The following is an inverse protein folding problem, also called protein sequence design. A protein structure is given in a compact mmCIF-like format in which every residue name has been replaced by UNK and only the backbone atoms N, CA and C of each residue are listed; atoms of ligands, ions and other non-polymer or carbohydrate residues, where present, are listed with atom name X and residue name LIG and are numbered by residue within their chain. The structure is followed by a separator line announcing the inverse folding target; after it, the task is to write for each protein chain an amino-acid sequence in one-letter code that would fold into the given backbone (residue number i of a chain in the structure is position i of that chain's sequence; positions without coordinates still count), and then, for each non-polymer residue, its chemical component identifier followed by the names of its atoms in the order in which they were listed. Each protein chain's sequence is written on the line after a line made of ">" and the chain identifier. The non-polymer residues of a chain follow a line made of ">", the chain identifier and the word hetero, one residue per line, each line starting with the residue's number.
data_IF_495763637532
#
_entry.id   IF_495763637532
#
_cell.length_a   1.000
_cell.length_b   1.000
_cell.length_c   1.000
_cell.angle_alpha   90.00
_cell.angle_beta   90.00
_cell.angle_gamma   90.00
#
_symmetry.space_group_name_H-M   'P 1'
#
loop_
_entity.id
_entity.type
_entity.pdbx_description
1 polymer ?
#
# COMPACT_ATOMS: atom_id res chain seq x y z
N UNK A 1 27.26 16.18 18.93
CA UNK A 1 27.22 15.36 17.92
C UNK A 1 25.66 15.33 18.13
N UNK A 2 24.59 16.54 17.28
CA UNK A 2 23.18 16.66 17.71
C UNK A 2 22.96 14.93 17.37
N UNK A 3 21.78 14.32 17.68
CA UNK A 3 21.30 13.16 17.04
C UNK A 3 19.90 13.63 16.60
N UNK A 4 19.52 13.65 15.39
CA UNK A 4 18.49 14.27 14.68
C UNK A 4 17.36 13.71 14.70
N UNK A 5 16.47 13.96 15.98
CA UNK A 5 15.40 13.13 17.10
C UNK A 5 14.85 13.08 15.29
N UNK A 6 14.22 11.78 15.39
CA UNK A 6 13.27 11.47 13.97
C UNK A 6 12.36 11.68 14.92
N UNK A 7 11.05 12.36 14.85
CA UNK A 7 10.07 12.50 15.66
C UNK A 7 8.74 11.67 15.54
N UNK A 8 8.90 10.39 14.76
CA UNK A 8 7.83 9.29 14.61
C UNK A 8 8.56 7.52 14.79
N UNK A 9 7.67 7.15 15.21
CA UNK A 9 7.99 5.97 15.71
C UNK A 9 7.65 4.68 14.76
N UNK A 10 8.31 3.81 14.32
CA UNK A 10 8.36 2.83 12.88
C UNK A 10 9.59 3.29 11.81
N UNK A 11 9.81 2.22 11.11
CA UNK A 11 10.31 2.21 9.92
C UNK A 11 10.46 3.36 9.05
N UNK A 12 9.17 4.28 8.98
CA UNK A 12 8.96 4.67 7.73
C UNK A 12 8.10 5.69 8.26
N UNK A 13 7.59 7.20 7.59
CA UNK A 13 6.57 7.84 8.23
C UNK A 13 5.98 8.34 6.78
N UNK A 14 4.88 8.26 6.35
CA UNK A 14 4.06 9.02 5.25
C UNK A 14 3.79 10.71 5.81
N UNK A 15 4.68 11.38 5.42
CA UNK A 15 4.15 12.92 5.34
C UNK A 15 3.01 13.96 4.96
N UNK A 16 2.54 12.77 3.56
CA UNK A 16 1.15 13.03 3.31
C UNK A 16 -0.25 12.61 3.47
N UNK A 17 -0.16 11.36 4.01
CA UNK A 17 -1.21 10.73 4.48
C UNK A 17 -1.76 10.00 3.31
N UNK A 18 -1.23 9.46 2.70
CA UNK A 18 -1.63 9.09 1.34
C UNK A 18 -2.07 7.00 1.68
N UNK A 19 -1.29 6.75 3.05
CA UNK A 19 -1.75 5.33 3.83
C UNK A 19 -1.10 4.81 3.23
N UNK A 20 0.06 4.49 2.70
CA UNK A 20 1.38 3.96 2.24
C UNK A 20 1.39 2.47 3.06
N UNK A 21 1.45 1.54 2.73
CA UNK A 21 1.75 0.20 3.58
C UNK A 21 2.04 -1.03 2.49
N UNK A 22 2.43 -2.16 3.65
CA UNK A 22 3.07 -3.02 3.03
C UNK A 22 2.04 -3.76 2.74
N UNK A 23 2.24 -4.70 1.51
CA UNK A 23 0.97 -6.27 1.18
C UNK A 23 0.45 -6.81 2.75
N UNK A 24 -0.81 -7.14 2.83
CA UNK A 24 -1.50 -7.77 3.54
C UNK A 24 -2.06 -8.86 3.24
N UNK A 25 -1.62 -9.84 3.45
CA UNK A 25 -2.63 -11.14 2.74
C UNK A 25 -3.83 -11.46 3.05
N UNK A 26 -5.20 -11.66 2.12
CA UNK A 26 -6.45 -11.82 2.81
C UNK A 26 -7.16 -10.33 2.72
N UNK A 27 -6.42 -9.03 2.76
CA UNK A 27 -6.85 -7.68 3.14
C UNK A 27 -7.37 -7.70 1.82
N UNK A 28 -7.79 -6.35 1.63
CA UNK A 28 -8.09 -5.34 0.44
C UNK A 28 -6.36 -4.21 0.19
N UNK A 29 -6.03 -4.65 -0.89
CA UNK A 29 -4.49 -3.77 -0.76
C UNK A 29 -4.52 -3.47 -2.43
N UNK A 30 -4.66 -1.95 -2.74
CA UNK A 30 -4.67 -1.49 -2.94
C UNK A 30 -2.60 -0.92 -3.96
N UNK A 31 -2.88 -1.38 -5.09
CA UNK A 31 -1.13 -1.24 -5.74
C UNK A 31 -0.42 0.02 -5.47
N UNK A 32 -1.30 1.12 -5.99
CA UNK A 32 -0.20 2.09 -6.08
C UNK A 32 0.29 2.76 -4.11
N UNK A 33 -0.86 2.39 -3.47
CA UNK A 33 -0.36 2.70 -1.76
C UNK A 33 0.70 1.42 -1.21
N UNK A 34 0.83 0.10 -2.20
CA UNK A 34 1.38 -0.99 -1.64
C UNK A 34 3.10 -0.24 -1.26
N UNK A 35 3.44 -0.55 -0.65
CA UNK A 35 4.96 -0.61 -0.75
C UNK A 35 5.58 -2.00 -1.06
N UNK A 36 5.77 -1.80 -2.64
CA UNK A 36 6.88 -2.91 -3.13
C UNK A 36 8.14 -2.76 -3.07
N UNK A 37 9.15 -2.33 -2.21
CA UNK A 37 10.20 -2.18 -1.87
C UNK A 37 10.90 -1.06 -1.26
N UNK A 38 12.33 -0.84 -1.13
CA UNK A 38 12.95 0.02 -0.78
C UNK A 38 14.64 -0.08 -1.08
N UNK A 39 14.90 0.87 -2.54
CA UNK A 39 16.37 1.40 -1.92
C UNK A 39 16.71 1.63 -1.57
N UNK A 40 18.16 0.85 -0.65
CA UNK A 40 18.65 1.27 1.08
C UNK A 40 20.19 1.76 0.72
N UNK A 41 20.96 3.12 0.98
CA UNK A 41 21.78 3.52 1.52
C UNK A 41 22.33 3.08 2.83
N UNK A 42 23.15 2.25 3.66
CA UNK A 42 23.51 2.28 4.70
C UNK A 42 24.10 2.94 5.34
N UNK A 43 25.50 3.89 4.72
CA UNK A 43 25.87 4.29 4.94
C UNK A 43 25.34 6.26 4.93
N UNK A 44 24.97 5.83 3.97
CA UNK A 44 24.02 7.78 3.73
C UNK A 44 22.82 7.67 4.46
N UNK A 45 22.28 6.57 4.70
CA UNK A 45 21.09 6.63 5.67
C UNK A 45 19.84 6.83 4.81
N UNK A 46 20.52 7.09 3.19
CA UNK A 46 19.22 7.06 2.23
C UNK A 46 18.26 5.79 1.78
N UNK A 47 16.73 6.35 1.80
CA UNK A 47 16.01 5.37 1.28
C UNK A 47 15.13 5.80 -0.09
N UNK A 48 14.94 5.33 -0.84
CA UNK A 48 13.68 5.64 -1.97
C UNK A 48 12.79 3.93 -1.76
N UNK A 49 11.89 4.35 -1.26
CA UNK A 49 10.61 3.84 -1.57
C UNK A 49 10.08 3.52 -2.74
N UNK A 50 9.30 2.42 -3.25
CA UNK A 50 8.70 2.42 -4.31
C UNK A 50 7.68 0.90 -4.18
N UNK A 51 6.21 1.53 -5.18
CA UNK A 51 5.02 1.13 -5.26
C UNK A 51 5.21 -0.35 -6.81
N UNK A 52 4.29 -1.38 -6.71
CA UNK A 52 4.83 -2.31 -7.80
C UNK A 52 5.10 -1.85 -9.01
N UNK A 53 4.94 -0.10 -9.36
CA UNK A 53 5.00 -0.16 -10.49
C UNK A 53 6.19 0.71 -10.60
N UNK A 54 7.09 0.71 -9.75
CA UNK A 54 8.79 1.27 -9.70
C UNK A 54 8.19 2.40 -9.46
N UNK A 55 7.13 2.90 -8.94
CA UNK A 55 7.37 4.99 -8.73
C UNK A 55 7.61 4.63 -7.55
N UNK A 56 8.43 5.78 -7.38
CA UNK A 56 8.89 6.07 -5.93
C UNK A 56 7.56 6.85 -5.12
N UNK A 57 8.12 6.56 -4.02
CA UNK A 57 6.99 6.96 -2.77
C UNK A 57 7.74 7.53 -1.80
N UNK A 58 7.08 8.96 -1.85
CA UNK A 58 7.77 9.92 -0.73
C UNK A 58 7.59 9.35 0.63
N UNK A 59 7.72 8.71 1.21
CA UNK A 59 7.92 8.14 2.52
C UNK A 59 9.34 8.65 3.32
N UNK A 60 9.59 9.03 4.60
CA UNK A 60 10.36 9.55 5.56
C UNK A 60 10.91 7.88 6.08
N UNK A 61 12.63 7.69 6.00
CA UNK A 61 12.54 6.41 6.38
C UNK A 61 13.17 6.49 8.01
N UNK A 62 12.92 5.86 8.89
CA UNK A 62 13.97 5.77 9.88
C UNK A 62 14.91 5.29 10.20
N UNK A 63 16.51 5.63 10.15
CA UNK A 63 17.06 4.80 9.51
C UNK A 63 17.90 3.58 10.56
N UNK A 64 17.09 3.83 11.95
CA UNK A 64 17.46 2.70 13.20
C UNK A 64 16.69 1.71 12.82
N UNK A 65 15.38 1.48 12.32
CA UNK A 65 14.02 0.60 12.45
C UNK A 65 14.13 -0.13 11.28
N UNK A 66 14.99 0.45 10.36
CA UNK A 66 15.14 0.20 8.37
C UNK A 66 15.77 -1.08 8.46
N UNK A 67 17.10 -1.69 9.01
CA UNK A 67 17.80 -2.54 8.78
C UNK A 67 17.07 -4.08 9.41
N UNK A 68 15.83 -3.71 10.89
CA UNK A 68 15.41 -4.63 11.66
C UNK A 68 14.26 -5.08 10.28
N UNK A 69 13.61 -3.70 9.77
CA UNK A 69 12.52 -3.73 9.14
C UNK A 69 12.38 -4.99 7.84
N UNK A 70 13.43 -4.61 7.06
CA UNK A 70 13.95 -5.28 5.54
C UNK A 70 14.31 -6.45 6.15
N UNK A 71 14.84 -6.95 7.05
CA UNK A 71 15.47 -8.12 7.64
C UNK A 71 13.85 -9.02 7.63
N UNK A 72 12.75 -8.37 8.07
CA UNK A 72 11.76 -9.00 8.46
C UNK A 72 10.90 -9.18 7.53
N UNK A 73 10.96 -8.20 6.47
CA UNK A 73 10.13 -8.61 5.18
C UNK A 73 10.02 -8.33 3.84
N UNK A 74 11.73 -8.56 3.73
CA UNK A 74 12.03 -8.35 2.32
C UNK A 74 12.17 -10.03 2.01
N UNK A 75 11.79 -10.45 0.77
CA UNK A 75 11.60 -11.20 0.48
C UNK A 75 12.42 -11.64 -1.01
N UNK A 76 13.41 -10.43 -1.00
CA UNK A 76 14.28 -10.69 -2.43
C UNK A 76 15.01 -9.60 -2.31
N UNK A 77 16.51 -9.60 -2.42
CA UNK A 77 17.43 -8.02 -2.80
C UNK A 77 18.53 -8.21 -3.69
N UNK A 78 18.74 -7.26 -4.58
CA UNK A 78 19.26 -6.72 -5.35
C UNK A 78 20.33 -5.74 -4.97
N UNK A 79 21.72 -5.98 -5.27
CA UNK A 79 22.89 -5.79 -5.23
C UNK A 79 23.26 -4.34 -5.99
N UNK A 80 23.75 -3.09 -5.39
CA UNK A 80 24.19 -2.20 -6.84
C UNK A 80 22.78 -2.01 -7.72
N UNK A 81 21.76 -1.45 -7.43
CA UNK A 81 20.51 -1.86 -7.93
C UNK A 81 19.80 -0.10 -7.39
N UNK A 82 19.18 0.33 -7.67
CA UNK A 82 18.24 1.41 -7.02
C UNK A 82 17.34 1.26 -8.14
N UNK A 83 16.02 0.81 -7.42
CA UNK A 83 14.36 1.33 -8.07
C UNK A 83 13.79 2.57 -7.51
N UNK A 84 12.86 2.79 -8.59
CA UNK A 84 12.24 4.48 -8.09
C UNK A 84 12.14 5.13 -9.73
N UNK A 85 11.20 5.45 -10.35
CA UNK A 85 10.94 6.53 -10.92
C UNK A 85 10.08 7.74 -10.45
N UNK A 86 9.79 8.63 -11.53
CA UNK A 86 8.64 10.09 -10.90
C UNK A 86 9.71 11.51 -10.17
N UNK A 87 9.01 11.99 -9.41
CA UNK A 87 9.33 12.67 -8.72
C UNK A 87 10.28 13.09 -7.86
N UNK A 88 9.85 12.34 -6.47
CA UNK A 88 10.21 11.20 -5.55
C UNK A 88 11.43 10.64 -5.13
N UNK A 89 11.57 10.35 -6.65
CA UNK A 89 12.87 9.53 -6.90
C UNK A 89 13.87 10.07 -6.65
N UNK A 90 15.80 9.30 -6.77
CA UNK A 90 16.54 9.68 -7.16
C UNK A 90 16.57 10.99 -8.12
N UNK A 91 17.36 11.92 -8.24
CA UNK A 91 17.31 12.65 -9.07
C UNK A 91 18.16 12.49 -10.19
N UNK A 92 17.67 11.89 -11.83
CA UNK A 92 18.09 11.46 -12.65
C UNK A 92 19.65 11.15 -13.34
N UNK A 93 20.08 12.68 -12.89
CA UNK A 93 21.31 13.37 -13.02
C UNK A 93 22.22 12.99 -12.19
N UNK A 94 21.78 12.88 -10.59
CA UNK A 94 22.55 11.69 -9.41
C UNK A 94 22.62 10.34 -9.65
N UNK A 95 21.78 9.98 -10.59
CA UNK A 95 21.39 8.09 -10.24
C UNK A 95 22.60 7.88 -11.33
N UNK A 96 22.92 8.55 -12.80
CA UNK A 96 23.83 8.50 -13.75
C UNK A 96 24.87 9.11 -13.29
N UNK A 97 25.52 10.03 -12.84
CA UNK A 97 26.50 10.39 -12.11
C UNK A 97 27.36 9.15 -11.08
N UNK A 98 26.26 8.16 -10.69
CA UNK A 98 27.17 7.40 -9.67
C UNK A 98 28.00 6.31 -10.08
N UNK A 99 29.44 6.51 -9.75
CA UNK A 99 30.43 5.08 -10.10
C UNK A 99 29.82 3.92 -9.67
N UNK A 100 30.93 2.67 -9.97
CA UNK A 100 30.10 1.62 -9.77
C UNK A 100 30.92 1.14 -8.16
N UNK A 101 31.74 2.46 -7.25
CA UNK A 101 31.97 2.35 -6.01
C UNK A 101 31.08 2.57 -5.25
N UNK A 102 30.10 3.42 -5.60
CA UNK A 102 29.35 4.37 -5.14
C UNK A 102 27.48 3.80 -4.98
N UNK A 103 27.18 2.92 -6.36
CA UNK A 103 26.45 2.58 -6.44
C UNK A 103 26.30 1.09 -5.78
N UNK A 104 28.06 0.27 -5.42
CA UNK A 104 27.89 -0.52 -4.49
C UNK A 104 27.65 -0.62 -3.02
N UNK A 105 27.58 0.32 -2.43
CA UNK A 105 26.42 0.75 -1.40
C UNK A 105 25.22 1.08 -1.36
N UNK A 106 24.17 0.49 -2.17
CA UNK A 106 22.81 0.88 -2.36
C UNK A 106 22.58 -1.08 -2.58
N UNK A 107 21.29 -1.16 -1.92
CA UNK A 107 20.72 -2.86 -1.97
C UNK A 107 19.29 -2.30 -2.00
N UNK A 108 18.45 -3.49 -2.81
CA UNK A 108 17.21 -2.73 -3.41
C UNK A 108 16.32 -4.21 -2.54
N UNK A 109 15.62 -3.95 -1.51
CA UNK A 109 14.90 -4.88 -0.64
C UNK A 109 13.70 -4.44 -1.64
N UNK A 110 13.03 -6.22 -1.87
CA UNK A 110 11.99 -6.27 -2.24
C UNK A 110 10.27 -6.84 -1.38
N UNK A 111 9.49 -6.54 -0.94
CA UNK A 111 8.78 -6.73 -0.16
C UNK A 111 7.07 -7.25 -0.89
N UNK A 112 7.07 -7.53 -2.13
CA UNK A 112 6.00 -7.98 -3.10
C UNK A 112 6.98 -8.45 -4.04
N UNK A 113 6.27 -9.55 -4.73
CA UNK A 113 6.77 -10.48 -6.33
C UNK A 113 5.50 -10.24 -7.34
N UNK A 114 5.81 -10.72 -8.22
CA UNK A 114 4.32 -10.76 -9.39
C UNK A 114 3.48 -11.63 -9.67
N UNK A 115 3.39 -12.65 -8.01
CA UNK A 115 2.25 -13.06 -7.87
C UNK A 115 1.34 -12.42 -7.25
N UNK A 116 1.56 -11.14 -6.43
CA UNK A 116 0.85 -10.66 -5.78
C UNK A 116 -0.59 -10.22 -6.44
N UNK A 117 -1.64 -10.13 -6.08
CA UNK A 117 -2.97 -9.72 -6.71
C UNK A 117 -3.33 -8.31 -5.78
N UNK A 118 -3.84 -7.63 -6.63
CA UNK A 118 -4.18 -6.26 -6.31
C UNK A 118 -5.72 -5.67 -6.02
N UNK A 119 -6.58 -5.06 -5.17
CA UNK A 119 -7.80 -4.87 -5.32
C UNK A 119 -7.76 -3.89 -7.11
N UNK A 120 -7.27 -3.50 -7.76
CA UNK A 120 -6.98 -2.90 -8.55
C UNK A 120 -7.41 -3.58 -9.66
N UNK A 121 -7.51 -4.85 -9.74
CA UNK A 121 -7.90 -5.85 -10.45
C UNK A 121 -9.39 -6.10 -9.89
N UNK A 122 -10.39 -6.07 -10.70
CA UNK A 122 -11.87 -5.99 -10.88
C UNK A 122 -12.00 -7.75 -10.11
N UNK A 123 -11.56 -8.40 -10.91
CA UNK A 123 -11.60 -10.31 -10.35
C UNK A 123 -11.00 -10.12 -9.09
N UNK A 124 -9.64 -9.75 -8.65
CA UNK A 124 -9.86 -9.47 -7.52
C UNK A 124 -10.38 -8.78 -6.30
N UNK A 125 -10.97 -8.09 -7.07
CA UNK A 125 -12.14 -7.58 -6.21
C UNK A 125 -13.62 -7.82 -5.93
N UNK A 126 -14.06 -8.80 -7.01
CA UNK A 126 -15.16 -9.62 -7.00
C UNK A 126 -14.64 -10.70 -6.30
N UNK A 127 -13.86 -11.60 -6.36
CA UNK A 127 -13.41 -12.35 -5.18
C UNK A 127 -13.44 -12.17 -3.55
N UNK A 128 -12.84 -10.55 -3.53
CA UNK A 128 -13.14 -10.67 -2.09
C UNK A 128 -14.64 -9.92 -1.54
N UNK A 129 -15.20 -10.02 -2.97
CA UNK A 129 -16.53 -9.29 -2.45
C UNK A 129 -17.10 -10.43 -2.25
N UNK A 130 -17.45 -11.72 -2.76
CA UNK A 130 -18.35 -12.63 -2.68
C UNK A 130 -18.03 -13.72 -1.67
N UNK A 131 -16.90 -13.18 -1.07
CA UNK A 131 -16.52 -14.23 0.50
C UNK A 131 -16.74 -12.78 1.41
N UNK A 132 -16.90 -12.00 1.69
CA UNK A 132 -17.56 -10.56 2.36
C UNK A 132 -19.24 -11.24 2.55
N UNK A 133 -19.75 -11.05 1.20
CA UNK A 133 -20.96 -11.44 1.46
C UNK A 133 -21.60 -12.49 1.99
N UNK A 134 -20.92 -13.45 1.44
CA UNK A 134 -20.92 -15.05 2.22
C UNK A 134 -20.60 -15.07 3.91
N UNK A 135 -19.85 -14.52 4.17
CA UNK A 135 -19.47 -13.62 5.30
C UNK A 135 -20.90 -12.99 6.33
N UNK A 136 -21.46 -11.86 5.73
CA UNK A 136 -22.42 -11.03 5.74
C UNK A 136 -23.89 -11.91 5.75
N UNK A 137 -23.94 -13.06 4.86
CA UNK A 137 -25.07 -13.76 4.79
C UNK A 137 -25.58 -14.40 6.27
N UNK A 138 -24.20 -15.20 6.47
CA UNK A 138 -23.67 -15.98 7.72
C UNK A 138 -24.12 -15.27 9.30
N UNK A 139 -23.47 -13.88 9.09
CA UNK A 139 -23.74 -13.14 10.18
C UNK A 139 -25.07 -12.60 10.40
N UNK A 140 -25.84 -12.45 9.07
CA UNK A 140 -27.24 -12.12 9.24
C UNK A 140 -28.33 -13.04 9.60
N UNK A 141 -28.39 -14.42 9.11
CA UNK A 141 -28.25 -15.16 9.52
C UNK A 141 -28.46 -15.84 11.35
N UNK A 142 -26.86 -15.57 11.85
CA UNK A 142 -27.06 -15.48 13.28
C UNK A 142 -27.54 -14.72 14.04
N UNK A 143 -27.27 -13.22 13.54
CA UNK A 143 -28.30 -12.13 14.00
C UNK A 143 -29.68 -12.56 13.99
N UNK A 144 -30.35 -12.64 12.92
CA UNK A 144 -31.92 -13.07 13.18
C UNK A 144 -32.85 -13.62 13.96
N UNK A 145 -31.27 -15.46 14.51
CA UNK A 145 -31.96 -16.00 15.28
C UNK A 145 -31.75 -15.70 16.88
N UNK A 146 -30.74 -14.90 17.09
CA UNK A 146 -30.71 -13.67 17.99
C UNK A 146 -31.72 -13.02 18.42
N UNK A 147 -32.16 -12.11 17.45
CA UNK A 147 -33.52 -11.81 17.92
C UNK A 147 -34.28 -11.93 17.51
N UNK A 148 -35.34 -11.06 18.65
CA UNK A 148 -36.98 -10.92 18.24
C UNK A 148 -37.40 -10.60 17.14
N UNK A 149 -36.64 -11.01 16.10
CA UNK A 149 -37.38 -9.88 14.57
C UNK A 149 -38.64 -10.30 13.94
N UNK A 150 -39.43 -9.91 13.57
CA UNK A 150 -40.69 -10.61 12.83
C UNK A 150 -40.75 -10.99 11.81
N UNK A 151 -39.63 -10.10 11.17
CA UNK A 151 -39.57 -10.41 9.65
C UNK A 151 -38.73 -11.61 9.13
N UNK A 152 -39.49 -12.31 8.00
CA UNK A 152 -39.22 -13.79 7.62
C UNK A 152 -37.36 -13.27 7.28
N UNK A 153 -37.12 -14.40 7.69
CA UNK A 153 -35.67 -14.73 7.64
C UNK A 153 -34.79 -14.57 6.11
N UNK A 154 -35.48 -15.10 4.86
CA UNK A 154 -34.91 -14.86 3.84
C UNK A 154 -35.21 -13.32 3.82
N UNK A 155 -36.23 -12.61 3.62
CA UNK A 155 -36.39 -11.42 3.19
C UNK A 155 -35.08 -10.44 4.07
N UNK A 156 -35.00 -10.89 5.36
CA UNK A 156 -34.04 -10.13 6.39
C UNK A 156 -32.60 -10.33 5.47
N UNK A 157 -32.20 -11.37 5.31
CA UNK A 157 -30.92 -11.52 5.14
C UNK A 157 -30.46 -11.50 3.76
N UNK A 158 -31.07 -11.32 2.52
CA UNK A 158 -31.53 -10.86 1.36
C UNK A 158 -31.16 -9.24 1.42
N UNK A 159 -31.95 -8.38 2.34
CA UNK A 159 -31.83 -7.45 2.61
C UNK A 159 -30.54 -6.53 2.91
N UNK A 160 -29.94 -7.49 4.06
CA UNK A 160 -28.65 -7.37 4.47
C UNK A 160 -27.61 -7.00 3.35
N UNK A 161 -27.80 -8.22 2.87
CA UNK A 161 -26.59 -8.60 1.74
C UNK A 161 -26.88 -7.62 0.43
N UNK A 162 -27.67 -7.48 -0.12
CA UNK A 162 -27.77 -6.46 -1.24
C UNK A 162 -27.46 -5.19 -0.51
N UNK A 163 -28.09 -4.60 0.68
CA UNK A 163 -27.25 -3.41 1.16
C UNK A 163 -25.64 -3.48 1.45
N UNK A 164 -25.47 -4.44 1.58
CA UNK A 164 -23.55 -4.80 1.80
C UNK A 164 -22.90 -4.56 0.47
N UNK A 165 -23.29 -4.93 -0.56
CA UNK A 165 -23.13 -5.48 -1.77
C UNK A 165 -23.56 -3.85 -2.48
N UNK A 166 -24.48 -3.02 -2.46
CA UNK A 166 -24.61 -1.74 -2.71
C UNK A 166 -23.31 -0.74 -1.98
N UNK A 167 -23.24 -0.60 -0.83
CA UNK A 167 -21.85 -0.40 -0.40
C UNK A 167 -20.65 -0.57 -0.66
N UNK A 168 -20.69 -1.87 -1.32
CA UNK A 168 -18.96 -2.32 -1.59
C UNK A 168 -19.10 -2.25 -3.19
N UNK A 169 -19.84 -1.95 -3.59
CA UNK A 169 -19.75 -0.98 -5.62
C UNK A 169 -19.48 0.13 -4.89
N UNK A 170 -19.84 0.92 -3.90
CA UNK A 170 -19.71 2.48 -4.00
C UNK A 170 -18.25 2.41 -3.69
N UNK A 171 -17.66 1.95 -2.34
CA UNK A 171 -16.45 1.70 -1.99
C UNK A 171 -15.38 1.44 -2.80
N UNK A 172 -15.55 0.69 -3.42
CA UNK A 172 -14.86 0.27 -4.71
C UNK A 172 -14.52 1.31 -5.84
N UNK A 173 -15.37 1.83 -6.21
CA UNK A 173 -16.09 3.22 -7.03
C UNK A 173 -15.10 4.38 -6.24
N UNK A 174 -15.60 4.69 -5.27
CA UNK A 174 -14.48 5.22 -4.61
C UNK A 174 -13.19 5.28 -3.89
N UNK A 175 -12.43 4.11 -3.80
CA UNK A 175 -10.89 3.84 -3.47
C UNK A 175 -10.88 3.48 -4.82
N UNK A 176 -10.94 3.03 -6.01
CA UNK A 176 -10.29 2.83 -7.36
C UNK A 176 -9.94 4.64 -7.92
N UNK A 177 -10.89 4.97 -7.99
CA UNK A 177 -10.85 7.22 -7.91
C UNK A 177 -9.56 7.44 -6.96
N UNK A 178 -9.87 6.62 -5.78
CA UNK A 178 -8.35 7.68 -4.98
C UNK A 178 -7.27 7.48 -5.29
N UNK A 179 -6.86 5.71 -5.37
CA UNK A 179 -5.93 4.84 -6.04
C UNK A 179 -5.18 5.77 -7.04
N UNK A 180 -6.37 6.12 -8.41
CA UNK A 180 -5.79 6.24 -9.50
C UNK A 180 -5.37 7.53 -9.31
N UNK A 181 -5.79 8.85 -8.60
CA UNK A 181 -5.10 10.05 -7.91
C UNK A 181 -3.69 10.16 -7.23
N UNK A 182 -3.75 9.18 -6.54
CA UNK A 182 -2.44 8.98 -5.83
C UNK A 182 -1.09 8.32 -6.84
N UNK A 183 -1.65 7.46 -8.12
CA UNK A 183 -1.10 7.06 -8.90
C UNK A 183 -0.53 8.45 -10.47
N UNK A 184 -1.49 9.08 -10.81
CA UNK A 184 -1.15 10.18 -10.94
C UNK A 184 -0.51 11.77 -10.64
N UNK A 185 -0.25 11.24 -8.84
CA UNK A 185 0.69 12.36 -8.34
C UNK A 185 2.04 11.25 -8.46
N UNK A 186 2.15 10.14 -7.75
CA UNK A 186 3.19 9.91 -8.00
C UNK A 186 4.14 9.95 -9.42
N UNK A 187 3.41 10.07 -10.80
CA UNK A 187 3.62 10.28 -11.39
C UNK A 187 4.09 11.72 -12.11
N UNK A 188 3.48 12.65 -11.45
CA UNK A 188 3.99 13.85 -11.10
C UNK A 188 3.11 14.95 -12.48
N UNK A 189 1.82 13.74 -12.53
CA UNK A 189 0.98 14.16 -13.75
C UNK A 189 0.12 15.26 -12.85
N UNK A 190 -0.07 15.19 -11.75
CA UNK A 190 -1.33 16.02 -10.66
C UNK A 190 -1.03 16.57 -9.18
N UNK A 191 -1.45 17.90 -9.14
CA UNK A 191 -1.12 18.43 -7.91
C UNK A 191 -1.19 17.28 -6.45
N UNK A 192 -0.47 17.70 -5.67
CA UNK A 192 -0.95 16.75 -4.53
C UNK A 192 -2.15 16.98 -4.00
N UNK A 193 -2.63 15.41 -3.40
CA UNK A 193 -3.69 15.82 -2.55
C UNK A 193 -3.77 16.84 -1.61
N UNK A 194 -4.88 17.70 -1.68
CA UNK A 194 -5.45 18.52 -0.42
C UNK A 194 -6.36 17.70 0.32
N UNK A 195 -5.80 17.08 1.95
CA UNK A 195 -6.77 16.68 2.69
C UNK A 195 -7.81 17.04 2.79
N UNK A 196 -9.02 16.58 2.00
CA UNK A 196 -10.06 17.14 2.88
C UNK A 196 -10.13 17.10 4.25
N UNK A 197 -10.97 17.98 5.25
CA UNK A 197 -11.38 17.79 6.58
C UNK A 197 -12.08 16.77 6.64
#
# INVERSE_FOLDING_TARGET
>A
MSVRRYHFTGPFHDPYGAAFCLYKPGDINWRHRTIAGVSWNGQSQEAFFFNPDGLAIPLRANPWEMPAFMRKHGIRREFSTIVGEGPFAMDKQRRLGLTAIQLAEWVTYWFTDESYLFSNDAEVWARWVANDLEEEQATSEQSHAFGRDQTDLDTFVAESVAKREEWLAEEYRRRCREDARIFAWLKGEAHPPTSGN
#
